data_IF_592530966172
#
_entry.id   IF_592530966172
#
_cell.length_a   1.000
_cell.length_b   1.000
_cell.length_c   1.000
_cell.angle_alpha   90.00
_cell.angle_beta   90.00
_cell.angle_gamma   90.00
#
_symmetry.space_group_name_H-M   'P 1'
#
loop_
_entity.id
_entity.type
_entity.pdbx_description
1 polymer ?
#
# COMPACT_ATOMS: atom_id res chain seq x y z
N UNK A 1 23.84 -7.44 -20.41
CA UNK A 1 23.29 -6.01 -20.58
C UNK A 1 23.27 -5.02 -19.29
N UNK A 2 24.12 -5.45 -18.35
CA UNK A 2 23.96 -4.16 -17.07
C UNK A 2 25.82 -4.54 -16.69
N UNK A 3 25.79 -3.21 -16.66
CA UNK A 3 27.65 -3.14 -15.97
C UNK A 3 28.09 -3.74 -14.91
N UNK A 4 27.64 -4.84 -14.26
CA UNK A 4 27.95 -5.43 -12.69
C UNK A 4 28.63 -6.59 -12.74
N UNK A 5 29.66 -7.00 -11.78
CA UNK A 5 30.05 -8.33 -11.01
C UNK A 5 29.13 -9.21 -10.69
N UNK A 6 28.74 -10.00 -10.67
CA UNK A 6 27.29 -10.94 -10.20
C UNK A 6 28.43 -11.79 -9.36
N UNK A 7 28.39 -12.12 -7.62
CA UNK A 7 28.83 -12.79 -7.10
C UNK A 7 28.47 -13.85 -6.25
N UNK A 8 27.31 -13.62 -6.14
CA UNK A 8 25.74 -14.59 -5.74
C UNK A 8 25.01 -14.45 -6.19
N UNK A 9 23.94 -15.88 -6.37
CA UNK A 9 22.73 -15.88 -6.78
C UNK A 9 21.40 -16.21 -5.52
N UNK A 10 20.49 -15.55 -5.16
CA UNK A 10 19.63 -16.40 -4.04
C UNK A 10 18.55 -16.00 -4.65
N UNK A 11 17.38 -17.55 -4.58
CA UNK A 11 16.00 -17.21 -4.95
C UNK A 11 15.69 -16.45 -3.60
N UNK A 12 14.64 -15.41 -3.95
CA UNK A 12 13.64 -14.58 -2.88
C UNK A 12 12.39 -14.69 -3.08
N UNK A 13 11.41 -13.79 -2.24
CA UNK A 13 10.60 -13.42 -2.76
C UNK A 13 10.00 -12.31 -3.81
N UNK A 14 9.54 -12.79 -4.99
CA UNK A 14 9.45 -11.98 -5.63
C UNK A 14 10.13 -11.85 -6.76
N UNK A 15 11.64 -12.56 -6.63
CA UNK A 15 12.61 -12.99 -7.57
C UNK A 15 14.05 -13.60 -7.50
N UNK A 16 15.26 -13.16 -7.85
CA UNK A 16 16.38 -13.45 -7.75
C UNK A 16 17.22 -12.17 -7.34
N UNK A 17 17.29 -12.73 -5.34
CA UNK A 17 18.59 -11.57 -5.31
C UNK A 17 19.77 -12.24 -5.36
N UNK A 18 20.23 -10.90 -6.31
CA UNK A 18 21.91 -11.00 -6.79
C UNK A 18 22.91 -10.21 -5.98
N UNK A 19 23.92 -10.60 -5.41
CA UNK A 19 25.17 -10.08 -4.94
C UNK A 19 26.28 -9.61 -6.02
N UNK A 20 26.21 -8.57 -5.86
CA UNK A 20 26.97 -7.85 -6.66
C UNK A 20 28.09 -7.42 -6.35
N UNK A 21 29.21 -6.78 -7.40
CA UNK A 21 30.70 -5.43 -6.73
C UNK A 21 29.61 -4.23 -6.37
N UNK A 22 28.38 -4.18 -6.78
CA UNK A 22 27.64 -2.60 -6.69
C UNK A 22 26.55 -2.75 -5.30
N UNK A 23 27.12 -3.72 -4.60
CA UNK A 23 26.03 -3.84 -3.68
C UNK A 23 24.99 -4.88 -4.12
N UNK A 24 23.55 -4.69 -3.32
CA UNK A 24 22.32 -5.77 -3.80
C UNK A 24 21.10 -5.68 -4.99
N UNK A 25 21.27 -6.50 -5.72
CA UNK A 25 19.95 -6.23 -6.80
C UNK A 25 19.05 -7.11 -6.72
N UNK A 26 17.97 -6.99 -7.15
CA UNK A 26 16.77 -7.71 -7.39
C UNK A 26 16.48 -8.12 -8.93
N UNK A 27 16.57 -9.12 -8.88
CA UNK A 27 16.44 -9.46 -10.76
C UNK A 27 15.43 -10.33 -10.98
N UNK A 28 14.06 -9.50 -11.53
CA UNK A 28 12.96 -10.40 -11.72
C UNK A 28 12.19 -10.25 -13.28
N UNK A 29 11.73 -11.36 -13.55
CA UNK A 29 11.05 -11.72 -15.05
C UNK A 29 9.31 -10.96 -15.06
N UNK A 30 9.38 -9.86 -16.06
CA UNK A 30 8.18 -9.23 -16.33
C UNK A 30 7.26 -10.11 -16.23
N UNK A 31 6.08 -10.29 -15.72
CA UNK A 31 4.19 -10.83 -15.73
C UNK A 31 3.55 -9.25 -16.24
N UNK A 32 3.79 -8.20 -16.24
CA UNK A 32 3.06 -6.95 -16.73
C UNK A 32 3.42 -6.12 -17.82
N UNK A 33 2.49 -5.43 -18.41
CA UNK A 33 3.23 -4.52 -19.21
C UNK A 33 4.31 -3.37 -18.84
N UNK A 34 5.21 -2.90 -19.54
CA UNK A 34 6.23 -2.01 -19.64
C UNK A 34 5.66 -0.87 -18.59
N UNK A 35 4.58 -0.39 -18.85
CA UNK A 35 3.83 0.82 -18.57
C UNK A 35 3.63 0.89 -16.57
N UNK A 36 3.24 -0.67 -16.52
CA UNK A 36 3.10 -1.10 -15.28
C UNK A 36 4.47 -0.42 -14.19
N UNK A 37 5.79 -1.08 -14.81
CA UNK A 37 7.38 -1.12 -14.21
C UNK A 37 7.44 0.57 -14.72
N UNK A 38 7.39 1.12 -15.53
CA UNK A 38 7.87 2.63 -15.86
C UNK A 38 7.39 3.25 -14.88
N UNK A 39 5.29 3.12 -14.20
CA UNK A 39 5.03 4.01 -13.39
C UNK A 39 5.70 3.94 -11.91
N UNK A 40 5.94 2.51 -11.30
CA UNK A 40 6.81 2.17 -9.94
C UNK A 40 7.82 3.56 -10.45
N UNK A 41 8.80 3.07 -11.69
CA UNK A 41 9.91 3.73 -11.25
C UNK A 41 9.67 5.10 -10.89
N UNK A 42 8.51 6.09 -12.04
CA UNK A 42 8.37 7.36 -12.01
C UNK A 42 8.38 7.75 -10.39
N UNK A 43 7.90 7.07 -9.46
CA UNK A 43 7.60 7.65 -8.37
C UNK A 43 9.22 7.13 -7.69
N UNK A 44 9.33 6.11 -7.81
CA UNK A 44 10.71 6.07 -7.16
C UNK A 44 11.94 6.98 -7.62
N UNK A 45 11.75 7.35 -8.84
CA UNK A 45 13.19 8.39 -9.03
C UNK A 45 12.33 9.78 -8.35
N UNK A 46 11.10 10.05 -8.33
CA UNK A 46 10.62 11.55 -7.54
C UNK A 46 11.15 11.29 -6.25
N UNK A 47 10.92 10.44 -5.52
CA UNK A 47 11.09 9.89 -3.67
C UNK A 47 12.49 10.05 -3.77
N UNK A 48 13.52 9.10 -4.54
CA UNK A 48 14.96 9.66 -4.71
C UNK A 48 15.79 10.95 -4.36
N UNK A 49 14.93 11.74 -5.80
CA UNK A 49 15.00 12.85 -6.14
C UNK A 49 14.96 14.20 -4.83
N UNK A 50 13.91 13.60 -3.99
CA UNK A 50 13.51 14.47 -2.88
C UNK A 50 14.18 14.58 -1.59
N UNK A 51 15.37 12.64 -1.69
CA UNK A 51 16.00 12.49 -0.96
C UNK A 51 15.71 11.57 -0.08
N UNK A 52 14.49 10.60 -0.47
CA UNK A 52 13.93 9.86 0.45
C UNK A 52 14.18 8.42 -0.56
N UNK A 53 15.55 8.30 0.23
CA UNK A 53 16.43 7.27 -0.24
C UNK A 53 16.45 5.72 0.09
N UNK A 54 15.78 5.32 1.32
CA UNK A 54 15.15 4.31 1.88
C UNK A 54 13.97 3.09 1.29
N UNK A 55 14.27 3.15 -0.27
CA UNK A 55 13.19 2.26 -1.03
C UNK A 55 13.79 1.90 -2.19
N UNK A 56 13.38 0.68 -2.54
CA UNK A 56 13.88 0.04 -4.14
C UNK A 56 14.16 0.85 -5.22
N UNK A 57 15.14 1.16 -6.00
CA UNK A 57 15.32 1.67 -7.28
C UNK A 57 15.08 0.74 -8.15
N UNK A 58 14.76 1.54 -9.75
CA UNK A 58 14.88 0.60 -10.95
C UNK A 58 16.45 0.77 -11.68
N UNK A 59 17.02 -0.12 -11.90
CA UNK A 59 18.53 -0.16 -12.45
C UNK A 59 18.12 0.29 -13.96
N UNK A 60 19.03 0.95 -14.83
CA UNK A 60 18.97 1.06 -16.04
C UNK A 60 19.98 0.08 -16.29
N UNK A 61 19.88 -0.44 -17.94
CA UNK A 61 20.81 -1.21 -18.72
C UNK A 61 21.43 -0.22 -19.53
N UNK A 62 22.56 -0.85 -20.45
CA UNK A 62 23.85 -0.42 -20.82
C UNK A 62 22.75 0.45 -21.91
N UNK A 63 21.72 0.83 -22.34
CA UNK A 63 21.10 1.10 -22.91
C UNK A 63 19.90 2.35 -22.92
N UNK A 64 20.22 2.73 -21.63
CA UNK A 64 19.50 3.75 -20.65
C UNK A 64 18.04 2.79 -20.26
N UNK A 65 17.36 1.83 -20.17
CA UNK A 65 16.12 1.34 -20.67
C UNK A 65 16.43 0.81 -19.08
N UNK A 66 15.05 0.78 -18.41
CA UNK A 66 14.85 -0.49 -16.76
C UNK A 66 14.37 -1.46 -17.69
N UNK A 67 13.95 -1.60 -18.60
CA UNK A 67 13.60 -3.19 -19.16
C UNK A 67 15.05 -3.88 -19.83
N UNK A 68 14.96 -5.02 -19.89
CA UNK A 68 15.85 -5.87 -20.69
C UNK A 68 15.02 -7.03 -20.84
N UNK A 69 15.19 -7.64 -22.51
CA UNK A 69 14.90 -8.65 -23.47
C UNK A 69 16.07 -9.90 -23.33
N UNK A 70 15.49 -10.83 -23.10
CA UNK A 70 16.14 -11.91 -23.67
C UNK A 70 16.09 -12.51 -25.12
N UNK A 71 16.65 -13.47 -25.63
CA UNK A 71 16.81 -13.89 -26.82
C UNK A 71 15.28 -14.36 -26.96
N UNK A 72 14.46 -15.08 -26.58
CA UNK A 72 13.15 -15.69 -26.51
C UNK A 72 12.21 -14.66 -26.62
N UNK A 73 12.63 -13.12 -26.38
CA UNK A 73 11.55 -12.38 -25.91
C UNK A 73 10.80 -12.43 -24.34
N UNK A 74 11.66 -12.63 -23.92
CA UNK A 74 10.73 -12.54 -22.28
C UNK A 74 11.57 -11.40 -21.52
N UNK A 75 10.96 -10.38 -21.43
CA UNK A 75 11.30 -9.17 -20.21
C UNK A 75 11.61 -9.06 -18.96
N UNK A 76 12.79 -8.67 -18.42
CA UNK A 76 13.20 -8.56 -17.09
C UNK A 76 13.05 -7.19 -16.52
N UNK A 77 13.31 -7.11 -15.36
CA UNK A 77 14.06 -5.54 -14.73
C UNK A 77 15.06 -6.20 -13.76
N UNK A 78 15.98 -5.07 -13.26
CA UNK A 78 16.63 -5.33 -12.33
C UNK A 78 16.26 -3.96 -11.46
N UNK A 79 16.55 -4.58 -10.19
CA UNK A 79 16.37 -2.69 -9.24
C UNK A 79 17.12 -3.00 -8.23
N UNK A 80 17.69 -1.89 -7.46
CA UNK A 80 18.76 -0.85 -6.63
C UNK A 80 18.34 -2.12 -5.20
N UNK A 81 18.49 -3.22 -4.57
CA UNK A 81 18.19 -3.94 -3.40
C UNK A 81 18.96 -3.90 -2.07
N UNK A 82 18.54 -3.98 -0.81
CA UNK A 82 19.03 -3.83 0.20
C UNK A 82 19.73 -5.53 0.70
N UNK A 83 21.32 -5.00 1.66
CA UNK A 83 21.02 -6.11 2.96
C UNK A 83 20.35 -6.20 3.64
N UNK A 84 19.55 -6.57 3.60
CA UNK A 84 18.21 -6.47 4.51
C UNK A 84 17.67 -8.05 4.73
N UNK A 85 16.69 -8.01 5.50
CA UNK A 85 15.61 -9.22 6.09
C UNK A 85 14.34 -8.87 6.21
N UNK A 86 13.17 -9.62 5.53
CA UNK A 86 12.12 -9.01 5.95
C UNK A 86 11.88 -8.77 7.40
N UNK A 87 10.63 -7.82 7.74
CA UNK A 87 10.30 -7.64 9.03
C UNK A 87 9.37 -8.74 9.54
N UNK A 88 9.92 -9.50 11.04
CA UNK A 88 9.01 -10.65 11.55
C UNK A 88 8.04 -10.17 11.94
N UNK A 89 7.04 -10.20 11.99
CA UNK A 89 5.54 -9.93 12.26
C UNK A 89 5.10 -10.37 13.97
N UNK A 90 5.90 -11.33 14.57
CA UNK A 90 6.35 -12.21 15.76
C UNK A 90 6.62 -11.02 16.68
N UNK A 91 7.62 -10.35 16.05
CA UNK A 91 8.56 -9.31 16.82
C UNK A 91 8.12 -7.84 17.00
N UNK A 92 7.59 -7.14 17.85
CA UNK A 92 6.62 -6.25 18.37
C UNK A 92 7.84 -4.82 17.66
N UNK A 93 9.06 -5.13 18.10
CA UNK A 93 9.94 -3.73 17.47
C UNK A 93 9.78 -4.26 16.47
N UNK A 94 10.21 -5.42 15.58
CA UNK A 94 10.28 -4.83 14.07
C UNK A 94 8.69 -3.73 13.33
N UNK A 95 7.13 -4.37 13.79
CA UNK A 95 6.57 -3.84 14.06
C UNK A 95 6.48 -2.69 14.22
N UNK A 96 6.71 -1.61 15.17
CA UNK A 96 7.03 -0.40 15.63
C UNK A 96 7.86 0.53 15.02
N UNK A 97 9.01 -0.19 14.24
CA UNK A 97 10.40 -0.10 12.84
C UNK A 97 9.22 0.01 11.79
N UNK A 98 8.30 -0.71 11.44
CA UNK A 98 7.70 -1.19 10.32
C UNK A 98 6.70 0.39 10.08
N UNK A 99 5.83 0.87 11.15
CA UNK A 99 5.14 1.88 11.69
C UNK A 99 5.66 2.90 11.19
N UNK A 100 6.77 3.03 11.98
CA UNK A 100 7.47 4.41 11.99
C UNK A 100 7.99 4.82 10.61
N UNK A 101 8.37 3.69 9.73
CA UNK A 101 8.62 4.10 8.48
C UNK A 101 7.60 4.28 7.41
N UNK A 102 6.26 3.74 7.56
CA UNK A 102 5.33 4.13 6.88
C UNK A 102 5.01 5.41 7.28
N UNK A 103 5.36 6.43 8.55
CA UNK A 103 4.94 7.60 8.90
C UNK A 103 5.72 8.33 7.98
N UNK A 104 7.19 8.13 7.99
CA UNK A 104 8.41 8.78 7.18
C UNK A 104 8.19 8.87 5.67
N UNK A 105 7.83 7.89 5.17
CA UNK A 105 6.88 7.11 3.72
C UNK A 105 6.09 7.88 3.71
N UNK A 106 4.85 8.26 4.44
CA UNK A 106 4.02 9.30 4.51
C UNK A 106 4.37 10.94 4.22
N UNK A 107 5.02 10.82 5.23
CA UNK A 107 6.04 12.11 5.16
C UNK A 107 6.62 12.52 4.21
N UNK A 108 7.42 12.28 3.42
CA UNK A 108 7.99 12.00 2.27
C UNK A 108 7.00 11.99 0.85
N UNK A 109 5.60 11.32 0.53
CA UNK A 109 4.88 10.97 -0.56
C UNK A 109 4.56 12.35 0.07
N UNK A 110 3.98 13.22 0.52
CA UNK A 110 3.28 14.47 1.19
C UNK A 110 3.76 15.91 0.44
N UNK A 111 5.68 15.65 0.07
CA UNK A 111 6.10 16.60 -0.47
C UNK A 111 6.45 16.12 -2.51
N UNK A 112 5.56 15.26 -2.32
CA UNK A 112 5.49 15.15 -3.95
C UNK A 112 3.87 15.81 -3.95
N UNK A 113 4.70 16.93 -5.70
CA UNK A 113 4.11 17.52 -6.31
C UNK A 113 2.88 16.94 -7.39
N UNK A 114 1.82 17.21 -7.78
CA UNK A 114 1.76 16.68 -9.12
C UNK A 114 2.35 16.86 -10.39
N UNK A 115 3.25 17.85 -10.27
CA UNK A 115 3.77 17.92 -11.87
C UNK A 115 5.36 17.44 -11.18
N UNK A 116 5.58 16.74 -10.30
CA UNK A 116 6.80 15.93 -10.21
C UNK A 116 6.13 14.31 -11.21
N UNK A 117 4.97 14.00 -10.59
CA UNK A 117 4.42 12.34 -10.61
C UNK A 117 3.41 12.64 -12.36
N UNK A 118 2.79 13.44 -12.47
CA UNK A 118 1.99 13.65 -13.82
C UNK A 118 1.99 14.46 -15.01
N UNK A 119 3.09 14.61 -15.25
CA UNK A 119 3.71 15.97 -15.91
C UNK A 119 3.00 15.91 -17.63
N UNK A 120 2.50 14.55 -17.82
CA UNK A 120 1.87 13.94 -19.02
C UNK A 120 0.39 14.50 -19.99
N UNK A 121 -0.69 15.39 -18.83
CA UNK A 121 -1.81 15.61 -18.97
C UNK A 121 -1.55 17.43 -19.19
N UNK A 122 -0.93 18.02 -20.21
CA UNK A 122 -1.67 19.25 -20.88
C UNK A 122 -1.55 20.40 -19.68
N UNK A 123 -0.59 21.16 -19.59
CA UNK A 123 -0.86 22.90 -18.66
C UNK A 123 -1.78 23.47 -19.02
N UNK A 124 -3.04 23.42 -18.47
CA UNK A 124 -3.90 24.67 -18.74
C UNK A 124 -3.52 26.03 -17.64
N UNK A 125 -3.98 27.05 -17.87
CA UNK A 125 -3.48 27.98 -16.79
C UNK A 125 -4.59 27.89 -15.95
N UNK A 126 -4.86 28.42 -14.81
CA UNK A 126 -5.66 27.58 -13.41
C UNK A 126 -6.73 29.00 -13.52
N UNK A 127 -7.76 29.31 -14.31
CA UNK A 127 -8.65 30.46 -14.51
C UNK A 127 -9.89 29.92 -13.53
N UNK A 128 -9.83 29.13 -12.94
CA UNK A 128 -11.22 28.92 -12.25
C UNK A 128 -11.07 28.03 -10.97
N UNK A 129 -11.71 28.26 -9.60
CA UNK A 129 -11.34 27.34 -8.53
C UNK A 129 -12.60 25.60 -9.02
N UNK A 130 -13.88 26.07 -9.84
CA UNK A 130 -14.26 24.79 -10.78
C UNK A 130 -13.51 23.50 -11.34
N UNK A 131 -11.92 24.78 -12.06
CA UNK A 131 -11.57 23.96 -13.04
C UNK A 131 -10.55 23.09 -12.10
N UNK A 132 -10.13 23.83 -11.07
CA UNK A 132 -8.72 23.08 -10.24
C UNK A 132 -9.61 21.87 -9.17
N UNK A 133 -10.87 21.67 -9.28
CA UNK A 133 -11.58 20.94 -7.98
C UNK A 133 -11.95 19.32 -9.38
N UNK A 134 -12.16 19.71 -10.63
CA UNK A 134 -12.27 18.83 -11.91
C UNK A 134 -10.66 17.89 -11.59
N UNK A 135 -9.57 18.96 -12.24
CA UNK A 135 -8.18 18.34 -11.97
C UNK A 135 -8.09 17.22 -10.67
N UNK A 136 -8.38 17.87 -9.55
CA UNK A 136 -8.18 16.87 -8.55
C UNK A 136 -9.17 15.56 -8.37
N UNK A 137 -10.18 16.12 -9.20
CA UNK A 137 -11.40 14.58 -9.06
C UNK A 137 -10.40 13.74 -10.38
N UNK A 138 -10.32 14.15 -11.17
CA UNK A 138 -9.29 13.17 -12.48
C UNK A 138 -8.33 12.72 -12.07
N UNK A 139 -7.38 13.14 -11.08
CA UNK A 139 -5.82 12.13 -10.96
C UNK A 139 -6.26 11.23 -9.49
N UNK A 140 -7.23 12.36 -8.75
CA UNK A 140 -7.42 11.32 -7.40
C UNK A 140 -8.53 10.14 -8.12
N UNK A 141 -9.95 10.48 -8.58
CA UNK A 141 -10.85 9.50 -8.31
C UNK A 141 -11.89 10.30 -7.51
N UNK A 142 -11.42 11.00 -6.78
CA UNK A 142 -11.93 11.07 -5.59
C UNK A 142 -14.01 11.63 -6.37
N UNK A 143 -14.71 10.69 -5.18
CA UNK A 143 -15.99 10.92 -5.67
C UNK A 143 -16.44 10.40 -3.91
N UNK A 144 -17.72 11.01 -3.65
CA UNK A 144 -18.26 10.51 -1.95
C UNK A 144 -18.87 9.16 -2.12
N UNK A 145 -19.17 8.70 -3.10
CA UNK A 145 -19.60 7.24 -3.11
C UNK A 145 -18.28 6.08 -3.63
N UNK A 146 -17.48 6.37 -1.87
CA UNK A 146 -16.49 5.65 -2.04
C UNK A 146 -16.62 3.77 -2.60
N UNK A 147 -15.66 2.95 -2.96
CA UNK A 147 -15.65 1.41 -3.05
C UNK A 147 -15.81 0.84 -1.75
N UNK A 148 -15.08 2.11 -0.62
CA UNK A 148 -15.41 1.63 0.77
C UNK A 148 -16.90 1.65 0.97
N UNK A 149 -17.61 2.39 0.60
CA UNK A 149 -19.02 2.70 1.25
C UNK A 149 -19.69 1.42 0.41
N UNK A 150 -19.79 1.36 -0.75
CA UNK A 150 -20.34 0.04 -1.57
C UNK A 150 -20.08 -1.36 -1.10
N UNK A 151 -18.59 -1.59 -0.47
CA UNK A 151 -18.17 -2.47 -0.19
C UNK A 151 -18.94 -3.03 1.51
N UNK A 152 -19.09 -2.03 2.44
CA UNK A 152 -19.46 -2.59 3.75
C UNK A 152 -20.89 -2.48 3.65
N UNK A 153 -21.76 -1.33 2.75
CA UNK A 153 -23.06 -1.69 2.45
C UNK A 153 -23.52 -2.91 1.48
N UNK A 154 -22.68 -3.68 1.02
CA UNK A 154 -22.93 -5.09 0.61
C UNK A 154 -22.59 -6.21 1.36
N UNK A 155 -21.42 -6.03 2.43
CA UNK A 155 -21.53 -6.87 3.46
C UNK A 155 -22.41 -7.23 4.39
N UNK A 156 -22.79 -6.05 4.76
CA UNK A 156 -23.99 -5.24 5.87
C UNK A 156 -25.02 -6.25 5.36
N UNK A 157 -25.82 -5.81 3.72
CA UNK A 157 -26.91 -6.53 3.32
C UNK A 157 -26.24 -8.22 3.64
N UNK A 158 -25.14 -8.69 2.98
CA UNK A 158 -25.06 -10.03 3.19
C UNK A 158 -25.05 -10.70 4.48
N UNK A 159 -24.54 -9.75 5.26
CA UNK A 159 -25.09 -10.31 6.87
C UNK A 159 -26.07 -10.69 7.57
N UNK A 160 -26.78 -9.58 6.62
CA UNK A 160 -28.73 -9.50 7.25
C UNK A 160 -29.33 -10.86 6.83
N UNK A 161 -28.79 -10.84 5.36
CA UNK A 161 -29.70 -12.29 4.29
C UNK A 161 -29.18 -13.01 5.28
N UNK A 162 -27.57 -13.77 5.76
CA UNK A 162 -27.42 -14.65 6.31
C UNK A 162 -27.84 -14.87 7.52
N UNK A 163 -28.02 -13.90 8.47
CA UNK A 163 -29.07 -14.06 9.78
C UNK A 163 -30.80 -14.31 9.64
N UNK A 164 -31.36 -13.97 8.20
CA UNK A 164 -32.36 -14.17 7.88
C UNK A 164 -32.41 -16.13 7.23
N UNK A 165 -31.59 -16.41 6.25
CA UNK A 165 -31.76 -17.77 6.48
C UNK A 165 -31.74 -18.54 7.55
N UNK A 166 -30.18 -18.31 8.51
CA UNK A 166 -30.07 -19.18 9.44
C UNK A 166 -31.15 -19.38 10.38
N UNK A 167 -32.22 -18.21 11.04
CA UNK A 167 -33.12 -17.93 11.38
C UNK A 167 -34.68 -18.87 11.26
N UNK A 168 -34.77 -19.10 9.82
CA UNK A 168 -35.21 -20.36 9.27
C UNK A 168 -35.19 -21.34 9.01
N UNK A 169 -33.22 -21.94 9.52
CA UNK A 169 -33.29 -23.22 8.93
C UNK A 169 -33.54 -24.07 9.90
N UNK A 170 -33.86 -25.22 9.62
CA UNK A 170 -34.26 -26.18 10.44
C UNK A 170 -32.88 -27.28 10.68
N UNK A 171 -32.60 -27.90 11.32
CA UNK A 171 -31.11 -28.63 11.47
C UNK A 171 -30.31 -28.03 11.06
N UNK A 172 -30.05 -27.09 11.86
CA UNK A 172 -28.43 -26.26 11.91
C UNK A 172 -27.32 -27.43 12.25
N UNK A 173 -26.20 -27.56 11.26
CA UNK A 173 -25.18 -28.07 11.59
C UNK A 173 -24.54 -27.21 12.94
N UNK A 174 -23.10 -27.82 13.46
CA UNK A 174 -22.85 -27.17 14.64
C UNK A 174 -21.93 -25.74 14.67
N UNK A 175 -21.32 -25.61 13.15
CA UNK A 175 -20.77 -23.78 12.59
C UNK A 175 -22.37 -22.88 12.44
N UNK A 176 -23.02 -23.97 11.76
CA UNK A 176 -24.37 -22.53 12.02
C UNK A 176 -25.34 -22.53 12.75
N UNK A 177 -25.50 -23.12 14.39
CA UNK A 177 -25.52 -22.95 15.49
C UNK A 177 -24.71 -22.01 16.14
N UNK A 178 -23.40 -22.01 15.90
CA UNK A 178 -22.38 -20.83 16.32
C UNK A 178 -22.72 -19.57 15.95
N UNK A 179 -22.80 -19.84 14.26
CA UNK A 179 -22.51 -18.57 13.68
C UNK A 179 -24.32 -18.02 13.67
N UNK A 180 -25.35 -18.58 13.92
CA UNK A 180 -26.62 -18.00 14.38
C UNK A 180 -26.35 -17.39 15.74
N UNK A 181 -25.60 -18.06 17.03
CA UNK A 181 -25.54 -17.13 18.13
C UNK A 181 -25.11 -15.70 18.01
N UNK A 182 -24.25 -15.91 17.11
CA UNK A 182 -23.19 -14.84 16.98
C UNK A 182 -23.96 -13.36 15.90
N UNK A 183 -24.42 -13.87 15.04
CA UNK A 183 -24.26 -13.19 13.81
C UNK A 183 -25.10 -11.73 14.39
N UNK A 184 -25.90 -12.13 14.83
CA UNK A 184 -26.77 -10.71 14.84
C UNK A 184 -25.59 -9.64 15.73
N UNK A 185 -24.69 -9.77 16.48
CA UNK A 185 -23.43 -8.73 16.62
C UNK A 185 -22.98 -8.25 16.12
N UNK A 186 -22.23 -9.25 14.75
CA UNK A 186 -21.75 -8.72 13.88
C UNK A 186 -22.23 -7.63 12.85
N UNK A 187 -23.56 -8.22 12.51
CA UNK A 187 -25.02 -7.36 11.96
C UNK A 187 -24.77 -6.02 12.37
N UNK A 188 -24.79 -5.79 13.91
CA UNK A 188 -24.47 -4.53 14.29
C UNK A 188 -23.67 -4.01 14.55
N UNK A 189 -22.46 -4.72 14.86
CA UNK A 189 -20.85 -3.57 14.31
C UNK A 189 -21.17 -3.04 12.37
N UNK A 190 -21.62 -4.19 11.67
CA UNK A 190 -21.39 -3.78 10.73
C UNK A 190 -22.67 -2.62 10.04
N UNK A 191 -23.62 -2.59 10.65
CA UNK A 191 -24.37 -1.29 11.03
C UNK A 191 -23.96 -0.42 11.43
N UNK A 192 -22.97 0.13 12.95
CA UNK A 192 -22.11 1.11 12.86
C UNK A 192 -20.93 1.37 12.07
N UNK A 193 -20.29 0.47 11.53
CA UNK A 193 -19.22 0.70 10.32
C UNK A 193 -20.05 1.63 9.04
N UNK A 194 -21.47 1.10 8.74
CA UNK A 194 -21.91 1.57 7.84
C UNK A 194 -22.22 3.39 8.24
N UNK A 195 -22.59 3.10 8.97
CA UNK A 195 -22.76 5.04 9.74
C UNK A 195 -21.41 5.94 9.77
N UNK A 196 -20.87 5.29 10.25
CA UNK A 196 -19.47 6.15 10.24
C UNK A 196 -18.99 6.28 9.06
N UNK A 197 -18.80 5.53 8.16
CA UNK A 197 -18.27 5.91 6.95
C UNK A 197 -19.58 6.81 6.29
N UNK A 198 -20.62 7.06 6.45
CA UNK A 198 -21.43 7.67 5.94
C UNK A 198 -21.57 8.94 6.82
N UNK A 199 -20.84 9.22 7.55
CA UNK A 199 -20.54 10.61 8.28
C UNK A 199 -19.83 11.70 7.73
N UNK A 200 -20.02 12.94 8.35
CA UNK A 200 -19.61 14.07 8.16
C UNK A 200 -17.77 14.59 8.30
N UNK A 201 -17.63 13.71 9.63
CA UNK A 201 -16.02 13.88 9.34
C UNK A 201 -15.39 12.75 8.63
N UNK A 202 -15.59 11.09 8.14
CA UNK A 202 -15.47 10.77 7.33
C UNK A 202 -15.40 11.16 5.65
N UNK A 203 -16.23 11.98 5.42
CA UNK A 203 -16.62 12.88 3.94
C UNK A 203 -15.25 13.88 3.82
N UNK A 204 -15.16 14.51 5.16
CA UNK A 204 -13.98 15.77 5.32
C UNK A 204 -12.68 15.12 4.89
N UNK A 205 -12.18 13.99 5.91
CA UNK A 205 -10.94 13.85 5.47
C UNK A 205 -10.59 12.94 4.30
N UNK A 206 -11.49 12.35 3.55
CA UNK A 206 -11.34 12.41 2.08
C UNK A 206 -11.10 13.10 1.29
N UNK A 207 -11.93 14.20 1.56
CA UNK A 207 -11.64 15.63 0.55
C UNK A 207 -10.10 16.10 0.67
N UNK A 208 -10.17 16.43 2.01
CA UNK A 208 -8.67 16.43 2.90
C UNK A 208 -7.51 16.13 2.23
N UNK A 209 -7.83 14.29 2.08
CA UNK A 209 -6.80 13.79 1.04
C UNK A 209 -6.87 14.08 -0.48
N UNK A 210 -7.75 13.91 -0.34
CA UNK A 210 -7.91 14.10 -2.21
C UNK A 210 -7.47 15.87 -2.43
N UNK A 211 -7.86 17.02 -1.76
CA UNK A 211 -6.89 18.22 -1.73
C UNK A 211 -5.48 18.60 -2.03
N UNK A 212 -4.80 17.54 -0.99
CA UNK A 212 -3.82 17.41 -0.47
C UNK A 212 -2.83 16.30 -1.56
N UNK A 213 -3.52 16.16 -2.35
CA UNK A 213 -3.10 15.05 -3.31
C UNK A 213 -2.26 13.95 -2.87
N UNK A 214 -2.49 13.29 -1.13
CA UNK A 214 -2.23 12.34 -0.98
C UNK A 214 -1.61 10.97 -1.79
N UNK A 215 -0.62 10.70 -1.17
CA UNK A 215 -0.25 9.39 -2.15
C UNK A 215 0.14 8.44 -0.79
N UNK A 216 -0.46 6.80 -1.25
CA UNK A 216 -0.37 5.89 -0.22
C UNK A 216 0.52 4.81 -0.79
N UNK A 217 0.81 4.26 -0.29
CA UNK A 217 1.72 2.90 -0.83
C UNK A 217 0.70 1.54 -1.29
N UNK A 218 -0.67 1.44 -0.76
CA UNK A 218 -1.61 1.17 -1.51
C UNK A 218 -1.68 -0.33 -1.39
N UNK A 219 -0.30 -1.36 -0.77
CA UNK A 219 -0.44 -2.77 -0.48
C UNK A 219 1.16 -2.91 0.55
N UNK A 220 1.09 -1.77 1.55
CA UNK A 220 1.45 -1.90 2.55
C UNK A 220 1.93 -2.86 3.66
N UNK A 221 2.26 -4.00 3.88
CA UNK A 221 2.34 -5.33 4.50
C UNK A 221 3.82 -5.42 5.18
N UNK A 222 4.15 -6.34 6.40
CA UNK A 222 5.31 -6.62 6.90
C UNK A 222 6.24 -6.92 6.19
N UNK A 223 5.92 -7.51 4.70
CA UNK A 223 6.57 -8.16 3.88
C UNK A 223 7.79 -7.10 3.01
N UNK A 224 6.98 -6.22 3.42
CA UNK A 224 7.38 -5.26 1.95
C UNK A 224 8.21 -4.39 3.02
N UNK A 225 8.56 -4.64 4.57
CA UNK A 225 9.34 -3.43 4.98
C UNK A 225 10.47 -4.67 5.44
N UNK A 226 11.61 -4.22 5.15
CA UNK A 226 13.54 -5.03 5.25
C UNK A 226 13.89 -3.92 6.19
N UNK A 227 14.88 -4.60 7.03
CA UNK A 227 15.97 -4.62 8.57
C UNK A 227 16.87 -4.87 7.98
N UNK A 228 17.71 -3.92 8.64
CA UNK A 228 18.86 -4.12 8.96
C UNK A 228 19.46 -2.85 10.29
N UNK A 229 19.41 -3.99 10.99
CA UNK A 229 19.65 -3.22 12.46
C UNK A 229 18.77 -2.34 12.83
N UNK A 230 19.54 -0.81 12.64
CA UNK A 230 18.11 0.52 12.80
C UNK A 230 17.95 0.99 11.65
N UNK A 231 18.60 0.27 10.61
CA UNK A 231 18.01 1.02 8.87
C UNK A 231 16.87 -0.13 8.48
N UNK A 232 15.50 0.65 8.43
CA UNK A 232 14.49 0.39 8.00
C UNK A 232 14.29 0.62 6.04
N UNK A 233 13.31 0.02 5.27
CA UNK A 233 13.67 0.14 3.48
C UNK A 233 12.01 0.21 3.73
N UNK A 234 11.26 0.61 2.55
CA UNK A 234 10.45 0.28 2.19
C UNK A 234 10.11 -0.08 0.45
N UNK A 235 9.24 -1.36 0.47
CA UNK A 235 9.80 -1.90 -1.36
C UNK A 235 8.40 -1.87 -1.72
N UNK A 236 8.67 -2.35 -3.12
CA UNK A 236 7.05 -2.61 -3.40
C UNK A 236 5.95 -1.66 -4.01
N UNK A 237 6.42 -0.11 -4.25
CA UNK A 237 5.60 0.92 -4.58
C UNK A 237 4.50 0.49 -5.86
N UNK A 238 4.50 -0.62 -6.56
CA UNK A 238 3.73 -0.84 -7.79
C UNK A 238 2.14 -0.91 -7.79
N UNK A 239 1.60 -0.91 -6.26
CA UNK A 239 0.01 -0.70 -6.31
C UNK A 239 0.01 1.26 -5.02
N UNK A 240 0.83 1.85 -5.30
CA UNK A 240 0.88 3.16 -4.60
C UNK A 240 -0.56 3.53 -5.49
N UNK A 241 -1.33 4.49 -5.19
CA UNK A 241 -1.90 5.85 -5.87
C UNK A 241 -2.51 6.75 -4.71
N UNK A 242 -3.20 7.66 -5.41
CA UNK A 242 -4.15 8.77 -4.88
C UNK A 242 -4.76 8.01 -3.65
N UNK A 243 -4.72 8.35 -2.29
CA UNK A 243 -5.37 7.86 -1.21
C UNK A 243 -5.08 8.10 0.13
N UNK A 244 -6.04 8.49 1.04
CA UNK A 244 -5.82 8.63 2.54
C UNK A 244 -4.90 7.77 2.93
N UNK A 245 -3.78 8.23 3.55
CA UNK A 245 -2.67 7.42 3.99
C UNK A 245 -3.11 6.83 5.37
N UNK A 246 -4.42 7.07 5.86
CA UNK A 246 -5.03 6.22 6.96
C UNK A 246 -5.13 4.48 6.51
N UNK A 247 -5.64 4.96 4.96
CA UNK A 247 -5.81 3.47 4.85
C UNK A 247 -4.56 2.50 5.07
N UNK A 248 -3.18 2.92 4.35
CA UNK A 248 -2.27 1.87 4.94
C UNK A 248 -1.96 1.57 6.16
N UNK A 249 -2.44 2.30 7.18
CA UNK A 249 -2.15 2.28 8.66
C UNK A 249 -3.01 1.30 8.99
N UNK A 250 -4.37 1.23 8.72
CA UNK A 250 -5.42 0.59 8.61
C UNK A 250 -5.44 -0.78 8.62
N UNK A 251 -5.15 -1.36 7.32
CA UNK A 251 -4.75 -2.52 6.18
C UNK A 251 -3.43 -3.28 7.39
N UNK A 252 -2.74 -2.41 7.18
CA UNK A 252 -1.46 -3.06 8.13
C UNK A 252 -1.74 -3.36 9.62
N UNK A 253 -1.98 -2.22 10.35
CA UNK A 253 -2.59 -2.76 11.90
C UNK A 253 -3.26 -4.09 11.91
N UNK A 254 -4.75 -3.71 11.03
CA UNK A 254 -5.73 -5.25 11.13
C UNK A 254 -4.59 -6.49 10.46
N UNK A 255 -3.78 -6.53 9.82
CA UNK A 255 -3.26 -7.46 9.38
C UNK A 255 -1.55 -8.02 10.70
N UNK A 256 -1.18 -7.20 11.34
CA UNK A 256 -0.67 -7.42 12.43
C UNK A 256 -1.57 -8.09 13.47
N UNK A 257 -2.18 -7.46 13.97
CA UNK A 257 -3.66 -7.54 15.46
C UNK A 257 -4.14 -8.83 15.05
N UNK A 258 -3.94 -9.40 13.69
CA UNK A 258 -4.91 -10.84 13.57
C UNK A 258 -3.34 -12.08 14.39
N UNK A 259 -2.09 -11.26 13.96
CA UNK A 259 -1.04 -12.15 14.63
C UNK A 259 -0.91 -12.09 16.57
N UNK A 260 -1.56 -10.61 16.91
CA UNK A 260 -1.24 -10.18 18.46
C UNK A 260 -2.40 -11.06 18.80
N UNK A 261 -3.19 -11.35 18.47
CA UNK A 261 -5.23 -12.19 19.10
C UNK A 261 -5.66 -10.16 19.04
N UNK A 262 -5.19 -9.61 18.61
CA UNK A 262 -6.45 -8.35 19.11
C UNK A 262 -5.84 -7.56 20.46
N UNK A 263 -4.33 -7.79 21.28
CA UNK A 263 -4.30 -7.36 22.33
C UNK A 263 -4.36 -5.64 22.12
N UNK A 264 -4.96 -5.33 22.87
CA UNK A 264 -5.16 -3.67 22.90
C UNK A 264 -3.51 -2.96 22.95
N UNK A 265 -2.73 -3.25 24.14
CA UNK A 265 -1.51 -2.89 24.02
C UNK A 265 -0.61 -2.78 22.85
N UNK A 266 -0.64 -3.39 21.87
CA UNK A 266 -0.32 -3.57 20.85
C UNK A 266 -0.85 -2.24 19.88
N UNK A 267 -2.40 -2.56 19.98
CA UNK A 267 -2.97 -1.34 18.86
C UNK A 267 -2.73 0.16 19.08
N UNK A 268 -2.26 -0.06 20.84
CA UNK A 268 -2.48 1.66 20.71
C UNK A 268 -0.51 1.82 20.71
N UNK A 269 0.12 0.94 20.81
CA UNK A 269 1.59 1.31 20.83
C UNK A 269 2.10 1.36 19.41
N UNK A 270 1.25 0.51 18.37
CA UNK A 270 1.13 1.16 16.58
C UNK A 270 0.89 2.21 16.52
N UNK A 271 -0.44 2.89 16.64
CA UNK A 271 -1.14 3.95 16.64
C UNK A 271 0.16 5.37 17.12
N UNK A 272 0.21 5.48 18.32
CA UNK A 272 1.66 5.72 18.78
C UNK A 272 2.85 6.50 18.17
N UNK A 273 2.90 4.84 17.69
CA UNK A 273 4.52 5.07 16.77
C UNK A 273 4.27 6.13 15.71
N UNK A 274 2.96 5.90 15.20
CA UNK A 274 3.05 6.51 13.95
C UNK A 274 2.33 8.21 14.02
N UNK A 275 1.14 7.93 15.31
CA UNK A 275 0.85 9.68 15.81
C UNK A 275 2.07 10.63 15.99
N UNK A 276 3.45 9.79 16.81
CA UNK A 276 4.49 10.50 16.98
C UNK A 276 5.29 11.48 15.80
N UNK A 277 5.40 11.01 14.61
CA UNK A 277 5.57 11.41 13.33
C UNK A 277 5.15 12.17 12.81
N UNK A 278 2.85 11.90 12.19
CA UNK A 278 2.58 12.31 11.33
C UNK A 278 1.13 13.34 11.82
#
# INVERSE_FOLDING_TARGET
QYDIGIRRMVRGRGGIIVQTDQGYKLFIQCEKADRYYERENKLTQVLDGIGYTCIDTYMRNKEGLIISEDEDGRKYIMKNWFDAKESNVKDENDMCMAVSAMAYMHAALRQITPDMLYVQDNVCDESTELEACQKVRRITGYTKETELRKTYAKHTRELKKAYNYLKQKKGKQIFEQIAFKNIEVFYEEACRANEQLMSEAFDERLMMAAQNMELSHGSYTYHNVLLNGKNTYIVNFDRYKNECQINDLYQFIRKVMEKYNWDSRMFYRLVDEYDRIC
#
